data_IF_349092775668
#
_entry.id   IF_349092775668
#
_cell.length_a   1.000
_cell.length_b   1.000
_cell.length_c   1.000
_cell.angle_alpha   90.00
_cell.angle_beta   90.00
_cell.angle_gamma   90.00
#
_symmetry.space_group_name_H-M   'P 1'
#
loop_
_entity.id
_entity.type
_entity.pdbx_description
1 polymer ?
#
# COMPACT_ATOMS: atom_id res chain seq x y z
N UNK A 1 -16.21 -4.23 -23.26
CA UNK A 1 -14.83 -3.75 -23.62
C UNK A 1 -13.87 -3.00 -22.52
N UNK A 2 -12.60 -3.47 -21.87
CA UNK A 2 -12.08 -2.87 -21.50
C UNK A 2 -11.54 -1.47 -22.33
N UNK A 3 -11.76 0.27 -22.30
CA UNK A 3 -11.09 1.03 -23.07
C UNK A 3 -9.96 0.86 -22.27
N UNK A 4 -8.86 0.68 -23.51
CA UNK A 4 -7.48 1.31 -22.76
C UNK A 4 -7.00 2.45 -22.08
N UNK A 5 -6.59 2.19 -21.52
CA UNK A 5 -6.54 3.45 -20.39
C UNK A 5 -5.37 4.14 -20.82
N UNK A 6 -4.51 3.44 -21.55
CA UNK A 6 -3.10 4.64 -22.76
C UNK A 6 -4.02 5.36 -23.84
N UNK A 7 -5.17 5.19 -24.03
CA UNK A 7 -5.39 5.19 -25.70
C UNK A 7 -4.99 7.22 -25.18
N UNK A 8 -4.70 7.80 -26.57
CA UNK A 8 -4.64 9.08 -26.71
C UNK A 8 -3.11 9.66 -25.79
N UNK A 9 -2.72 8.77 -25.10
CA UNK A 9 -1.00 9.58 -24.47
C UNK A 9 -0.20 9.48 -25.35
N UNK A 10 0.73 10.46 -26.03
CA UNK A 10 1.88 10.19 -27.28
C UNK A 10 3.37 9.16 -26.52
N UNK A 11 3.58 9.10 -25.32
CA UNK A 11 4.34 8.20 -24.66
C UNK A 11 3.56 6.83 -24.62
N UNK A 12 4.52 6.00 -24.94
CA UNK A 12 4.60 4.63 -24.55
C UNK A 12 4.39 4.36 -23.31
N UNK A 13 3.21 3.24 -23.02
CA UNK A 13 2.55 2.67 -21.45
C UNK A 13 3.73 2.27 -21.01
N UNK A 14 4.49 1.73 -21.75
CA UNK A 14 6.00 1.12 -21.01
C UNK A 14 6.63 2.45 -19.69
N UNK A 15 6.59 3.48 -20.61
CA UNK A 15 7.49 4.60 -19.98
C UNK A 15 6.42 4.93 -18.52
N UNK A 16 5.12 4.92 -19.34
CA UNK A 16 4.31 5.50 -17.96
C UNK A 16 4.17 4.56 -16.71
N UNK A 17 4.17 3.38 -17.48
CA UNK A 17 4.38 2.33 -16.04
C UNK A 17 5.41 2.66 -15.29
N UNK A 18 6.82 2.76 -16.04
CA UNK A 18 8.52 2.35 -15.07
C UNK A 18 7.69 3.84 -14.67
N UNK A 19 7.44 4.95 -15.16
CA UNK A 19 7.47 6.48 -14.04
C UNK A 19 6.91 5.99 -13.04
N UNK A 20 5.63 5.55 -13.08
CA UNK A 20 4.56 5.69 -11.65
C UNK A 20 5.53 4.35 -10.58
N UNK A 21 6.04 3.12 -11.49
CA UNK A 21 6.67 2.74 -10.41
C UNK A 21 7.67 3.00 -9.47
N UNK A 22 8.61 4.09 -10.54
CA UNK A 22 9.79 4.41 -9.78
C UNK A 22 8.94 5.48 -8.84
N UNK A 23 8.38 5.94 -8.82
CA UNK A 23 7.89 7.20 -7.52
C UNK A 23 7.05 6.77 -6.67
N UNK A 24 6.32 5.41 -7.03
CA UNK A 24 5.87 4.82 -5.79
C UNK A 24 6.26 4.00 -5.16
N UNK A 25 6.95 3.00 -5.87
CA UNK A 25 8.47 2.23 -5.16
C UNK A 25 9.42 2.53 -4.36
N UNK A 26 9.99 3.51 -4.73
CA UNK A 26 10.98 4.02 -4.41
C UNK A 26 11.24 5.89 -3.44
N UNK A 27 11.99 5.74 -2.82
CA UNK A 27 11.57 7.27 -2.13
C UNK A 27 12.47 8.50 -2.85
N UNK A 28 11.66 8.32 -4.21
CA UNK A 28 12.17 9.51 -5.66
C UNK A 28 11.08 10.79 -5.00
N UNK A 29 12.05 12.19 -5.41
CA UNK A 29 10.47 12.88 -5.45
C UNK A 29 10.38 13.28 -6.75
N UNK A 30 9.06 13.82 -7.07
CA UNK A 30 8.74 13.71 -8.32
C UNK A 30 9.89 14.48 -9.43
N UNK A 31 10.31 15.58 -8.96
CA UNK A 31 11.98 15.80 -9.71
C UNK A 31 13.06 15.08 -9.93
N UNK A 32 13.14 14.03 -8.87
CA UNK A 32 14.08 13.01 -8.83
C UNK A 32 13.62 11.99 -10.34
N UNK A 33 12.53 11.77 -10.31
CA UNK A 33 11.63 10.66 -11.18
C UNK A 33 12.33 11.42 -12.47
N UNK A 34 12.03 12.85 -12.67
CA UNK A 34 12.28 13.64 -13.95
C UNK A 34 13.60 13.50 -14.24
N UNK A 35 14.43 13.63 -13.30
CA UNK A 35 16.29 13.53 -13.58
C UNK A 35 16.53 12.56 -14.10
N UNK A 36 16.39 11.20 -13.36
CA UNK A 36 16.17 9.46 -13.61
C UNK A 36 15.71 9.27 -15.28
N UNK A 37 14.68 9.93 -15.75
CA UNK A 37 14.20 9.95 -17.07
C UNK A 37 14.80 10.18 -18.13
N UNK A 38 15.39 11.64 -17.64
CA UNK A 38 15.96 12.49 -18.50
C UNK A 38 17.66 11.93 -19.09
N UNK A 39 18.47 11.14 -18.12
CA UNK A 39 19.21 10.82 -18.32
C UNK A 39 19.24 9.54 -19.23
N UNK A 40 17.98 9.10 -19.22
CA UNK A 40 17.81 8.03 -20.16
C UNK A 40 17.21 8.70 -21.49
N UNK A 41 17.32 9.87 -21.70
CA UNK A 41 17.00 9.92 -23.05
C UNK A 41 14.81 10.38 -23.04
N UNK A 42 14.71 10.37 -21.74
CA UNK A 42 12.80 10.68 -22.15
C UNK A 42 13.05 11.73 -21.27
N UNK A 43 12.59 12.59 -21.90
CA UNK A 43 11.89 14.11 -21.44
C UNK A 43 10.43 14.66 -21.42
N UNK A 44 10.26 14.57 -19.72
CA UNK A 44 9.17 14.27 -19.57
C UNK A 44 9.15 15.46 -18.39
N UNK A 45 8.05 16.63 -17.90
CA UNK A 45 8.30 17.31 -16.65
C UNK A 45 7.92 16.49 -15.11
N UNK A 46 8.69 16.97 -14.25
CA UNK A 46 7.79 16.52 -13.06
C UNK A 46 5.95 16.55 -12.71
N UNK A 47 5.92 17.38 -13.75
CA UNK A 47 3.93 17.48 -13.36
C UNK A 47 3.32 16.19 -14.31
N UNK A 48 4.01 15.88 -15.29
CA UNK A 48 3.67 14.53 -16.10
C UNK A 48 3.76 13.45 -15.46
N UNK A 49 4.63 13.43 -14.44
CA UNK A 49 4.95 12.41 -13.05
C UNK A 49 3.54 12.23 -12.23
N UNK A 50 3.33 13.76 -11.78
CA UNK A 50 2.14 14.03 -11.07
C UNK A 50 1.09 13.36 -11.68
N UNK A 51 0.62 13.52 -12.99
CA UNK A 51 -0.25 13.21 -13.85
C UNK A 51 -0.58 12.07 -13.68
N UNK A 52 0.70 11.11 -14.30
CA UNK A 52 0.45 9.81 -14.26
C UNK A 52 0.16 9.18 -13.23
N UNK A 53 0.77 9.15 -12.26
CA UNK A 53 0.54 8.73 -11.26
C UNK A 53 -0.85 8.49 -10.17
N UNK A 54 -1.34 10.26 -10.64
CA UNK A 54 -2.86 10.32 -10.08
C UNK A 54 -4.13 9.68 -11.21
N UNK A 55 -3.56 9.34 -12.21
CA UNK A 55 -4.48 9.01 -13.52
C UNK A 55 -4.33 7.34 -13.31
N UNK A 56 -2.87 6.65 -13.18
CA UNK A 56 -2.90 5.36 -13.22
C UNK A 56 -2.91 4.42 -12.31
N UNK A 57 -1.75 5.25 -10.99
CA UNK A 57 -2.29 4.53 -10.12
C UNK A 57 -2.86 3.42 -8.78
N UNK A 58 -4.33 4.81 -8.73
CA UNK A 58 -5.66 3.60 -8.31
C UNK A 58 -5.76 2.66 -9.43
N UNK A 59 -5.83 2.64 -10.85
CA UNK A 59 -6.26 1.40 -11.91
C UNK A 59 -4.91 0.60 -11.39
N UNK A 60 -3.44 0.71 -10.96
CA UNK A 60 -2.94 -0.33 -11.09
C UNK A 60 -3.11 -1.18 -9.61
N UNK A 61 -3.13 -0.21 -8.64
CA UNK A 61 -3.71 -0.83 -7.50
C UNK A 61 -5.03 -1.70 -7.19
N UNK A 62 -5.93 -1.14 -8.25
CA UNK A 62 -6.94 -1.79 -8.25
C UNK A 62 -6.62 -2.98 -9.04
N UNK A 63 -5.77 -3.49 -10.03
CA UNK A 63 -5.54 -5.33 -11.01
C UNK A 63 -4.82 -5.77 -9.69
N UNK A 64 -3.69 -4.67 -9.48
CA UNK A 64 -3.08 -5.71 -8.46
C UNK A 64 -3.50 -6.14 -7.33
N UNK A 65 -4.69 -5.84 -6.11
CA UNK A 65 -5.15 -5.89 -5.24
C UNK A 65 -5.99 -7.23 -5.68
N UNK A 66 -7.02 -7.23 -7.10
CA UNK A 66 -7.91 -7.84 -7.47
C UNK A 66 -7.35 -9.19 -7.93
N UNK A 67 -5.96 -9.06 -8.35
CA UNK A 67 -4.85 -10.60 -8.76
C UNK A 67 -4.87 -11.07 -7.64
N UNK A 68 -4.78 -10.41 -6.92
CA UNK A 68 -3.87 -11.01 -5.39
C UNK A 68 -4.94 -11.06 -4.51
N UNK A 69 -6.25 -11.16 -4.48
CA UNK A 69 -7.56 -11.56 -3.60
C UNK A 69 -7.70 -12.35 -4.36
N UNK A 70 -7.98 -12.79 -5.67
CA UNK A 70 -8.06 -14.08 -6.71
C UNK A 70 -7.76 -15.23 -6.34
N UNK A 71 -6.08 -15.21 -5.85
CA UNK A 71 -4.95 -15.89 -5.55
C UNK A 71 -4.64 -16.53 -4.43
N UNK A 72 -5.26 -15.69 -3.64
CA UNK A 72 -5.29 -15.90 -2.05
C UNK A 72 -4.05 -15.75 -1.47
N UNK A 73 -2.78 -14.60 -2.17
CA UNK A 73 -1.87 -14.41 -1.57
C UNK A 73 -2.07 -13.85 -0.13
N UNK A 74 -2.09 -13.72 0.76
CA UNK A 74 -3.10 -13.52 2.53
C UNK A 74 -3.43 -14.33 3.04
N UNK A 75 -2.73 -14.45 3.82
CA UNK A 75 -3.11 -15.40 5.11
C UNK A 75 -4.48 -14.60 5.98
N UNK A 76 -4.92 -15.25 6.84
CA UNK A 76 -6.37 -15.30 7.04
C UNK A 76 -5.93 -15.83 9.09
N UNK A 77 -4.75 -16.41 8.80
CA UNK A 77 -4.61 -17.12 10.47
C UNK A 77 -4.25 -15.88 11.25
N UNK A 78 -3.50 -14.80 11.10
CA UNK A 78 -3.35 -13.72 12.42
C UNK A 78 -3.10 -12.48 11.57
N UNK A 79 -3.90 -11.36 12.00
CA UNK A 79 -3.64 -10.05 11.29
C UNK A 79 -3.49 -9.36 12.06
N UNK A 80 -2.11 -8.34 11.92
CA UNK A 80 -1.46 -7.27 13.02
C UNK A 80 -2.79 -5.89 12.65
N UNK A 81 -2.73 -5.28 13.13
CA UNK A 81 -3.04 -3.66 13.11
C UNK A 81 -2.67 -2.86 14.06
N UNK A 82 -2.35 -2.02 13.35
CA UNK A 82 -1.39 -0.58 14.01
C UNK A 82 -2.01 0.67 13.52
N UNK A 83 -1.67 1.69 13.82
CA UNK A 83 -2.24 2.84 13.86
C UNK A 83 -0.76 3.82 13.98
N UNK A 84 -0.62 4.83 12.78
CA UNK A 84 0.56 5.87 13.20
C UNK A 84 0.46 7.07 12.86
N UNK A 85 0.26 8.00 13.39
CA UNK A 85 0.05 9.35 13.62
C UNK A 85 0.79 9.82 12.60
N UNK A 86 0.41 11.05 11.67
CA UNK A 86 1.01 11.63 10.11
C UNK A 86 0.14 13.10 10.41
N UNK A 87 1.12 13.59 10.49
CA UNK A 87 0.98 15.09 10.55
C UNK A 87 0.87 15.67 8.72
N UNK A 88 -0.44 16.58 8.70
CA UNK A 88 -1.15 16.96 7.38
C UNK A 88 -1.49 18.23 7.41
N UNK A 89 -0.34 19.21 6.84
CA UNK A 89 -0.91 20.92 7.21
C UNK A 89 -1.07 21.28 8.48
N UNK A 90 0.10 20.85 9.15
CA UNK A 90 0.02 20.92 11.23
C UNK A 90 -1.43 20.53 11.73
N UNK A 91 -2.20 19.63 10.88
CA UNK A 91 -2.80 18.82 12.20
C UNK A 91 -2.54 17.28 11.85
N UNK A 92 -2.92 16.56 12.87
CA UNK A 92 -2.76 15.24 13.45
C UNK A 92 -4.00 14.26 12.37
N UNK A 93 -3.62 13.34 12.01
CA UNK A 93 -3.90 12.35 11.27
C UNK A 93 -3.53 10.98 12.00
N UNK A 94 -4.16 10.03 11.66
CA UNK A 94 -4.30 8.64 11.59
C UNK A 94 -4.10 8.22 10.81
N UNK A 95 -3.55 7.02 10.45
CA UNK A 95 -3.03 5.60 9.55
C UNK A 95 -3.12 4.93 10.20
N UNK A 96 -4.48 3.92 10.01
CA UNK A 96 -4.78 2.73 10.13
C UNK A 96 -4.19 1.56 9.03
N UNK A 97 -3.65 0.62 9.31
CA UNK A 97 -2.96 -0.37 8.79
C UNK A 97 -2.79 -1.70 8.91
N UNK A 98 -3.36 -2.63 8.13
CA UNK A 98 -3.95 -4.19 8.48
C UNK A 98 -3.17 -4.66 7.58
N UNK A 99 -1.94 -5.72 8.19
CA UNK A 99 -1.00 -6.67 7.48
C UNK A 99 -1.30 -8.29 8.19
N UNK A 100 -1.56 -9.14 7.35
CA UNK A 100 -1.22 -10.44 7.75
C UNK A 100 0.05 -10.94 8.09
N UNK A 101 -0.13 -12.12 8.62
CA UNK A 101 1.22 -12.76 9.35
C UNK A 101 2.50 -13.09 8.53
N UNK A 102 2.17 -13.12 7.01
CA UNK A 102 3.45 -13.26 6.30
C UNK A 102 3.89 -11.79 5.67
N UNK A 103 2.86 -10.61 5.79
CA UNK A 103 3.84 -9.32 5.89
C UNK A 103 2.70 -8.64 4.85
N UNK A 104 1.73 -9.13 4.35
CA UNK A 104 0.81 -9.01 2.76
C UNK A 104 -0.02 -7.52 3.94
N UNK A 105 0.32 -6.36 3.18
CA UNK A 105 -0.64 -4.88 3.63
C UNK A 105 -2.38 -5.63 2.96
N UNK A 106 -3.24 -5.52 3.86
CA UNK A 106 -4.49 -6.14 3.45
C UNK A 106 -5.09 -4.67 3.60
N UNK A 107 -5.04 -3.54 3.80
CA UNK A 107 -5.79 -2.63 3.78
C UNK A 107 -4.90 -1.18 4.67
N UNK A 108 -5.00 -0.19 4.25
CA UNK A 108 -4.39 1.35 4.73
C UNK A 108 -5.42 2.04 4.47
N UNK A 109 -6.02 2.83 5.59
CA UNK A 109 -6.75 3.77 5.77
C UNK A 109 -6.57 4.93 6.58
N UNK A 110 -6.92 5.79 6.32
CA UNK A 110 -6.52 7.85 7.03
C UNK A 110 -7.52 8.22 7.45
N UNK A 111 -7.71 9.04 8.68
CA UNK A 111 -8.78 9.36 9.37
C UNK A 111 -8.00 10.29 9.92
N UNK A 112 -9.07 11.66 10.90
CA UNK A 112 -8.71 12.69 11.54
C UNK A 112 -8.99 12.47 12.67
N UNK A 113 -9.83 10.89 13.20
CA UNK A 113 -9.73 11.12 14.39
C UNK A 113 -8.95 9.22 14.88
N UNK A 114 -8.94 8.93 15.67
CA UNK A 114 -8.67 7.63 16.48
C UNK A 114 -9.98 6.96 17.67
N UNK A 115 -11.41 7.02 16.73
CA UNK A 115 -12.41 6.69 17.66
C UNK A 115 -13.00 5.14 16.94
N UNK A 116 -13.98 4.75 17.81
CA UNK A 116 -14.41 3.63 17.35
C UNK A 116 -15.12 3.26 15.82
N UNK A 117 -15.55 4.42 15.52
CA UNK A 117 -16.36 4.58 14.00
C UNK A 117 -15.20 4.26 12.93
N UNK A 118 -14.16 4.75 13.32
CA UNK A 118 -12.99 4.76 12.20
C UNK A 118 -12.66 2.83 12.63
N UNK A 119 -12.16 2.69 13.49
CA UNK A 119 -11.81 1.26 14.34
C UNK A 119 -12.82 -0.13 13.02
N UNK A 120 -14.25 0.41 13.58
CA UNK A 120 -14.76 -0.48 12.92
C UNK A 120 -15.37 -0.22 11.40
N UNK A 121 -14.78 0.94 10.52
CA UNK A 121 -15.25 0.97 9.27
C UNK A 121 -13.86 0.39 8.57
N UNK A 122 -12.62 0.29 9.38
CA UNK A 122 -11.30 -0.01 9.12
C UNK A 122 -11.34 -1.76 9.06
N UNK A 123 -12.03 -2.29 10.21
CA UNK A 123 -12.58 -4.05 10.22
C UNK A 123 -12.86 -4.85 9.28
N UNK A 124 -14.37 -3.56 8.92
CA UNK A 124 -15.35 -4.27 7.96
C UNK A 124 -15.29 -3.95 6.72
N UNK A 125 -13.90 -2.78 6.62
CA UNK A 125 -13.63 -2.53 4.93
C UNK A 125 -12.89 -4.02 4.59
N UNK A 126 -11.85 -4.24 5.83
CA UNK A 126 -10.87 -5.37 5.85
C UNK A 126 -11.55 -6.95 5.30
N UNK A 127 -12.27 -6.76 6.43
CA UNK A 127 -13.44 -8.60 6.22
C UNK A 127 -13.85 -8.60 5.41
N UNK A 128 -14.93 -8.00 4.84
CA UNK A 128 -15.33 -7.75 3.53
C UNK A 128 -15.08 -7.91 2.12
N UNK A 129 -13.50 -8.06 2.22
CA UNK A 129 -12.40 -8.55 1.26
C UNK A 129 -11.79 -9.51 1.32
N UNK A 130 -11.11 -9.77 2.47
CA UNK A 130 -10.08 -10.71 2.81
C UNK A 130 -10.81 -11.97 3.62
N UNK A 131 -12.14 -11.81 4.00
CA UNK A 131 -12.74 -12.69 5.04
C UNK A 131 -12.54 -12.25 6.23
N UNK A 132 -12.64 -13.63 7.64
CA UNK A 132 -12.77 -13.42 8.51
C UNK A 132 -11.00 -13.97 9.13
N UNK A 133 -10.38 -13.02 10.02
CA UNK A 133 -9.32 -13.61 10.65
C UNK A 133 -9.53 -14.44 11.61
N UNK A 134 -8.64 -15.72 11.70
CA UNK A 134 -8.87 -16.38 13.20
C UNK A 134 -8.11 -15.70 14.65
N UNK A 135 -7.02 -14.51 14.69
CA UNK A 135 -6.39 -14.21 15.56
C UNK A 135 -6.46 -12.10 15.01
N UNK A 136 -6.80 -11.32 15.75
CA UNK A 136 -6.59 -9.97 15.31
C UNK A 136 -5.23 -9.62 16.40
N UNK A 137 -4.33 -9.38 15.94
CA UNK A 137 -3.37 -8.87 17.29
C UNK A 137 -3.41 -7.75 16.78
N UNK A 138 -4.14 -6.82 17.81
CA UNK A 138 -3.91 -5.58 18.13
C UNK A 138 -3.10 -4.57 19.16
N UNK A 139 -3.18 -3.44 19.01
CA UNK A 139 -2.59 -2.69 20.44
C UNK A 139 -3.44 -2.62 21.48
N UNK A 140 -3.06 -1.97 22.63
CA UNK A 140 -4.39 -2.10 23.95
C UNK A 140 -5.32 -0.66 23.73
N UNK A 141 -5.68 -0.53 22.42
CA UNK A 141 -5.91 0.99 21.60
C UNK A 141 -7.96 -0.03 22.03
N UNK A 142 -8.18 1.07 23.14
CA UNK A 142 -9.65 0.76 23.53
C UNK A 142 -11.02 0.91 22.51
N UNK A 143 -10.41 1.43 21.42
CA UNK A 143 -11.31 1.44 20.20
C UNK A 143 -11.45 0.11 19.33
N UNK A 144 -10.31 -0.15 19.06
CA UNK A 144 -10.40 -2.02 18.60
C UNK A 144 -11.28 -2.70 19.56
N UNK A 145 -11.36 -2.47 20.74
CA UNK A 145 -11.74 -3.50 21.83
C UNK A 145 -13.58 -3.19 21.56
N UNK A 146 -13.23 -1.79 21.09
CA UNK A 146 -15.02 -1.53 21.20
C UNK A 146 -15.42 -1.94 19.72
N UNK A 147 -15.07 -1.95 18.41
CA UNK A 147 -15.36 -2.24 17.63
C UNK A 147 -15.54 -3.42 17.28
N UNK A 148 -14.63 -4.30 17.75
CA UNK A 148 -14.65 -5.84 17.62
C UNK A 148 -15.58 -6.25 18.37
N UNK A 149 -15.97 -5.76 19.88
CA UNK A 149 -17.36 -6.10 20.33
C UNK A 149 -18.48 -5.87 19.23
N UNK A 150 -18.71 -5.16 18.78
CA UNK A 150 -19.74 -4.68 17.73
C UNK A 150 -19.75 -5.72 16.26
N UNK A 151 -18.41 -6.21 16.35
CA UNK A 151 -18.32 -7.08 15.09
C UNK A 151 -18.84 -8.52 15.19
N UNK A 152 -18.52 -8.98 16.43
CA UNK A 152 -18.43 -10.30 17.50
C UNK A 152 -17.49 -10.93 17.34
N UNK A 153 -16.26 -10.53 17.02
CA UNK A 153 -15.18 -11.40 16.88
C UNK A 153 -14.11 -10.94 18.23
N UNK A 154 -14.83 -10.44 19.83
CA UNK A 154 -13.58 -9.96 20.04
C UNK A 154 -12.76 -11.03 21.22
N UNK A 155 -12.83 -12.30 20.86
CA UNK A 155 -12.33 -13.27 21.33
C UNK A 155 -11.24 -13.59 20.44
N UNK A 156 -11.40 -13.39 19.35
CA UNK A 156 -10.29 -13.24 18.40
C UNK A 156 -9.19 -12.39 18.62
N UNK A 157 -9.17 -11.65 19.64
CA UNK A 157 -8.25 -10.07 19.51
C UNK A 157 -7.06 -10.72 20.96
N UNK A 158 -6.10 -10.87 19.91
CA UNK A 158 -4.49 -11.17 20.71
C UNK A 158 -3.80 -9.65 21.49
N UNK A 159 -3.72 -9.71 22.47
CA UNK A 159 -2.70 -8.40 22.47
C UNK A 159 -0.82 -9.02 23.53
N UNK A 160 -0.48 -8.87 23.26
CA UNK A 160 1.06 -9.01 23.46
C UNK A 160 1.95 -8.86 23.12
N UNK A 161 3.09 -8.68 23.81
CA UNK A 161 3.95 -7.33 24.05
C UNK A 161 5.07 -8.16 22.81
N UNK A 162 5.41 -7.24 21.67
CA UNK A 162 5.89 -7.53 20.53
C UNK A 162 5.36 -8.46 19.48
N UNK A 163 4.50 -8.83 19.44
CA UNK A 163 3.47 -9.20 18.51
C UNK A 163 2.78 -8.35 17.33
N UNK A 164 2.82 -6.74 18.00
CA UNK A 164 2.88 -5.78 16.73
C UNK A 164 3.64 -5.33 15.70
N UNK A 165 4.98 -5.97 15.56
CA UNK A 165 6.10 -5.89 15.14
C UNK A 165 6.18 -5.71 13.59
N UNK A 166 5.41 -6.46 13.21
CA UNK A 166 4.84 -6.91 12.10
C UNK A 166 3.95 -5.70 11.21
N UNK A 167 3.17 -5.04 11.92
CA UNK A 167 2.47 -4.23 11.77
C UNK A 167 3.65 -3.04 11.71
N UNK A 168 4.02 -2.67 12.62
CA UNK A 168 5.21 -2.05 12.49
C UNK A 168 6.02 -1.27 11.76
N UNK A 169 6.27 -2.49 11.35
CA UNK A 169 7.83 -2.24 10.42
C UNK A 169 7.00 -2.24 9.31
N UNK A 170 5.55 -2.48 8.56
CA UNK A 170 4.87 -2.16 7.73
C UNK A 170 5.13 -0.33 7.76
N UNK A 171 4.87 0.18 8.36
CA UNK A 171 4.70 1.38 8.35
C UNK A 171 6.21 2.20 8.07
N UNK A 172 7.31 1.29 8.20
CA UNK A 172 8.83 2.02 7.69
C UNK A 172 8.37 2.45 6.26
N UNK A 173 8.72 1.65 5.25
CA UNK A 173 8.48 2.42 3.17
C UNK A 173 7.81 3.83 3.94
N UNK A 174 7.05 3.38 4.38
CA UNK A 174 5.89 4.84 4.19
C UNK A 174 6.51 6.23 5.03
N UNK A 175 7.37 5.97 6.22
CA UNK A 175 7.60 6.44 7.27
C UNK A 175 8.59 7.35 6.65
N UNK A 176 9.67 6.54 5.81
CA UNK A 176 10.60 6.85 4.87
C UNK A 176 10.21 7.88 3.59
N UNK A 177 9.29 7.42 2.91
CA UNK A 177 8.75 8.84 2.04
C UNK A 177 8.04 9.74 2.32
N UNK A 178 7.45 10.07 3.89
CA UNK A 178 6.92 11.70 4.25
C UNK A 178 8.47 12.05 4.50
N UNK A 179 8.96 11.17 5.11
CA UNK A 179 10.35 12.48 5.13
C UNK A 179 11.09 12.69 4.34
N UNK A 180 11.18 12.11 2.75
CA UNK A 180 11.94 12.59 1.87
C UNK A 180 10.61 13.76 1.09
N UNK A 181 9.39 13.69 1.25
CA UNK A 181 8.08 14.46 0.61
C UNK A 181 7.92 15.49 0.92
N UNK A 182 8.39 16.05 2.53
CA UNK A 182 8.38 16.96 3.04
C UNK A 182 7.12 17.38 3.63
N UNK A 183 6.18 15.62 4.06
CA UNK A 183 4.99 15.56 4.47
C UNK A 183 3.90 15.55 3.21
N UNK A 184 2.98 14.69 3.67
CA UNK A 184 1.32 14.90 2.55
C UNK A 184 0.74 16.54 2.90
N UNK A 185 0.40 16.95 1.79
CA UNK A 185 -0.19 18.33 2.12
C UNK A 185 -2.26 17.77 2.06
N UNK A 186 -2.78 16.88 1.82
CA UNK A 186 -3.91 16.40 2.13
C UNK A 186 -4.42 14.90 2.16
N UNK A 187 -5.41 14.97 3.12
CA UNK A 187 -5.88 13.55 3.60
C UNK A 187 -5.58 12.65 2.16
N UNK A 188 -6.83 13.21 1.43
CA UNK A 188 -7.11 12.11 -0.17
C UNK A 188 -5.63 12.01 -0.98
N UNK A 189 -5.20 12.62 -1.19
CA UNK A 189 -3.50 12.22 -1.44
C UNK A 189 -2.75 11.35 -1.07
N UNK A 190 -2.87 11.35 0.70
CA UNK A 190 -2.39 10.44 1.59
C UNK A 190 -2.97 9.28 1.42
N UNK A 191 -4.21 9.14 1.58
CA UNK A 191 -5.22 7.98 1.33
C UNK A 191 -4.82 7.27 0.11
N UNK A 192 -4.66 7.96 -1.08
CA UNK A 192 -4.60 7.16 -2.20
C UNK A 192 -2.76 6.64 -2.42
N UNK A 193 -2.36 7.22 -2.11
CA UNK A 193 -0.90 7.05 -1.59
C UNK A 193 -0.31 5.43 -1.11
N UNK A 194 -1.13 6.00 0.36
CA UNK A 194 -0.61 4.69 1.32
C UNK A 194 -1.42 3.38 0.18
N UNK A 195 -2.68 3.17 -0.20
CA UNK A 195 -3.51 2.60 -0.61
C UNK A 195 -2.48 2.26 -1.64
N UNK A 196 -2.07 2.67 -2.97
CA UNK A 196 -1.26 2.35 -3.69
C UNK A 196 0.35 1.88 -3.37
N UNK A 197 1.00 2.38 -2.47
CA UNK A 197 2.31 1.94 -2.30
C UNK A 197 1.90 0.71 -1.56
N UNK A 198 1.07 0.63 -0.89
CA UNK A 198 0.71 -0.95 -0.36
C UNK A 198 0.52 -2.16 -1.26
N UNK A 199 -0.40 -1.86 -2.46
CA UNK A 199 -0.40 -2.87 -3.25
C UNK A 199 1.15 -2.98 -3.85
N UNK A 200 1.36 -1.92 -4.76
CA UNK A 200 3.09 -2.22 -4.96
C UNK A 200 3.87 -2.95 -3.88
N UNK A 201 4.16 -2.29 -2.61
CA UNK A 201 4.60 -3.15 -1.58
C UNK A 201 4.43 -4.55 -1.98
N UNK A 202 3.38 -5.07 -1.70
CA UNK A 202 3.01 -6.66 -1.85
C UNK A 202 3.47 -7.05 -3.26
N UNK A 203 3.33 -6.43 -4.00
CA UNK A 203 3.69 -7.08 -5.33
C UNK A 203 5.24 -7.16 -5.82
N UNK A 204 5.76 -6.43 -4.79
CA UNK A 204 7.71 -6.41 -4.69
C UNK A 204 8.14 -6.98 -3.69
N UNK A 205 7.47 -7.30 -2.90
CA UNK A 205 7.88 -7.73 -1.36
C UNK A 205 8.39 -9.59 -1.80
N UNK A 206 9.49 -9.27 -2.51
CA UNK A 206 9.64 -10.90 -2.68
C UNK A 206 11.05 -11.41 -1.68
N UNK A 207 10.37 -10.93 -0.61
CA UNK A 207 11.41 -11.82 0.47
C UNK A 207 12.56 -12.39 0.72
N UNK A 208 13.59 -11.33 0.03
CA UNK A 208 14.58 -11.80 -0.23
C UNK A 208 15.87 -13.00 0.56
N UNK A 209 15.82 -12.63 1.63
CA UNK A 209 16.14 -13.27 2.94
C UNK A 209 15.48 -14.78 2.31
N UNK A 210 14.75 -15.46 2.43
CA UNK A 210 14.24 -16.93 2.69
C UNK A 210 14.68 -17.42 1.15
N UNK A 211 15.20 -17.04 -0.12
CA UNK A 211 15.19 -17.51 -1.15
C UNK A 211 16.98 -17.12 -1.73
N UNK A 212 17.11 -17.95 -2.82
CA UNK A 212 18.66 -18.35 -3.00
C UNK A 212 18.58 -17.76 -4.35
N UNK A 213 19.89 -16.81 -4.53
CA UNK A 213 19.68 -15.85 -5.49
C UNK A 213 19.61 -16.13 -6.97
N UNK A 214 19.15 -17.11 -7.30
CA UNK A 214 18.97 -17.75 -8.62
C UNK A 214 17.25 -17.39 -8.38
N UNK A 215 16.30 -18.06 -7.33
CA UNK A 215 15.14 -18.26 -7.73
C UNK A 215 14.65 -17.02 -7.44
N UNK A 216 15.43 -15.68 -6.50
CA UNK A 216 15.53 -14.28 -6.22
C UNK A 216 15.13 -13.47 -7.51
N UNK A 217 16.37 -13.77 -8.36
CA UNK A 217 16.23 -13.05 -10.14
C UNK A 217 15.41 -13.61 -10.58
N UNK A 218 14.90 -14.55 -10.43
CA UNK A 218 13.20 -15.18 -11.34
C UNK A 218 12.18 -14.28 -11.05
N UNK A 219 11.83 -14.29 -9.53
CA UNK A 219 10.83 -13.70 -8.82
C UNK A 219 10.72 -12.35 -9.15
N UNK A 220 11.88 -11.89 -9.15
CA UNK A 220 11.93 -10.15 -9.52
C UNK A 220 11.87 -9.53 -10.78
N UNK A 221 12.21 -11.01 -11.72
CA UNK A 221 11.85 -11.03 -13.51
C UNK A 221 10.29 -11.22 -13.62
N UNK A 222 9.76 -12.58 -12.87
CA UNK A 222 8.33 -12.40 -12.95
C UNK A 222 7.32 -11.33 -12.38
N UNK A 223 7.71 -10.72 -11.21
CA UNK A 223 7.10 -9.42 -10.67
C UNK A 223 6.91 -8.29 -12.09
N UNK A 224 8.44 -7.90 -12.46
CA UNK A 224 8.37 -7.25 -13.35
C UNK A 224 7.65 -7.09 -14.74
N UNK A 225 7.67 -8.52 -15.04
CA UNK A 225 6.95 -9.01 -16.33
C UNK A 225 5.53 -8.73 -15.98
N UNK A 226 4.67 -9.07 -14.67
CA UNK A 226 3.07 -8.16 -14.62
C UNK A 226 3.19 -7.43 -14.25
N UNK A 227 4.21 -7.05 -13.74
CA UNK A 227 4.00 -4.81 -13.32
C UNK A 227 3.92 -4.42 -15.27
N UNK A 228 4.47 -4.92 -15.95
CA UNK A 228 4.56 -4.49 -17.76
C UNK A 228 3.28 -5.19 -18.10
N UNK A 229 2.34 -5.93 -17.58
CA UNK A 229 1.22 -6.25 -18.31
C UNK A 229 0.34 -5.71 -17.31
N UNK A 230 0.25 -4.78 -16.53
CA UNK A 230 -0.83 -4.16 -15.95
C UNK A 230 -1.62 -3.17 -16.88
N UNK A 231 -2.94 -3.74 -16.82
CA UNK A 231 -3.70 -2.97 -17.94
C UNK A 231 -3.70 -2.41 -19.36
N UNK A 232 -2.51 -3.55 -19.61
CA UNK A 232 -2.14 -4.24 -21.21
C UNK A 232 -4.10 -4.37 -21.75
#
# INVERSE_FOLDING_TARGET
>A
MMRNPFKYFKTSPEIIRLTVMMYVRFPLSLRNVEDLLHERGIDITHETVRFWWNRFGPLFAKSIRKRRVENRFYSNWAWHLDEVFVRINGELHYLWRAVDHEGEVLEAYVTKRRDRKAALKFLRKAMKRYGRPEAIVTDKLPSYKAAMREIGNKDCQETGRWLNNRAENSHQPLRRREKVMSRFRSMRSLQKFAAFQSSIHNHFNLERHFYRREEFKENRSAALAEWRQLAA
#
